data_IF_046055128101
#
_entry.id   IF_046055128101
#
_cell.length_a   1.000
_cell.length_b   1.000
_cell.length_c   1.000
_cell.angle_alpha   90.00
_cell.angle_beta   90.00
_cell.angle_gamma   90.00
#
_symmetry.space_group_name_H-M   'P 1'
#
loop_
_entity.id
_entity.type
_entity.pdbx_description
1 polymer ?
#
# COMPACT_ATOMS: atom_id res chain seq x y z
N UNK A 1 16.34 5.76 8.68
CA UNK A 1 15.45 4.71 8.13
C UNK A 1 14.69 3.66 9.23
N UNK A 2 13.71 3.70 8.91
CA UNK A 2 12.77 2.50 9.41
C UNK A 2 11.93 1.82 8.44
N UNK A 3 12.30 0.40 8.70
CA UNK A 3 11.61 -0.16 7.78
C UNK A 3 10.94 -1.51 8.63
N UNK A 4 9.21 -1.08 7.76
CA UNK A 4 7.94 -2.55 8.16
C UNK A 4 8.09 -3.40 6.53
N UNK A 5 7.93 -4.74 7.60
CA UNK A 5 7.33 -5.66 6.58
C UNK A 5 5.90 -6.23 7.05
N UNK A 6 5.30 -6.43 6.41
CA UNK A 6 4.06 -6.68 6.60
C UNK A 6 3.77 -7.97 5.09
N UNK A 7 2.64 -9.36 5.82
CA UNK A 7 1.98 -10.02 4.84
C UNK A 7 0.48 -9.56 4.47
N UNK A 8 -0.05 -10.02 3.52
CA UNK A 8 -1.55 -9.82 3.15
C UNK A 8 -1.47 -11.13 2.58
N UNK A 9 -3.07 -11.63 2.66
CA UNK A 9 -3.57 -12.58 1.74
C UNK A 9 -4.70 -11.79 0.34
N UNK A 10 -4.45 -12.13 -0.34
CA UNK A 10 -5.51 -11.87 -1.63
C UNK A 10 -6.51 -12.70 -1.70
N UNK A 11 -7.83 -12.29 -2.26
CA UNK A 11 -8.32 -13.41 -2.62
C UNK A 11 -8.08 -14.34 -3.58
N UNK A 12 -8.17 -15.94 -3.36
CA UNK A 12 -7.48 -16.81 -4.64
C UNK A 12 -8.15 -17.20 -5.93
N UNK A 13 -7.87 -15.78 -6.67
CA UNK A 13 -8.62 -15.67 -7.96
C UNK A 13 -7.65 -15.23 -8.84
N UNK A 14 -7.29 -16.09 -10.09
CA UNK A 14 -6.30 -15.58 -10.45
C UNK A 14 -6.54 -14.28 -11.47
N UNK A 15 -8.11 -13.98 -12.08
CA UNK A 15 -7.83 -12.44 -12.61
C UNK A 15 -7.95 -11.39 -11.10
N UNK A 16 -8.20 -11.97 -10.21
CA UNK A 16 -8.55 -10.73 -9.45
C UNK A 16 -7.10 -10.76 -8.58
N UNK A 17 -5.77 -11.79 -9.18
CA UNK A 17 -4.37 -11.45 -8.64
C UNK A 17 -4.10 -10.41 -9.72
N UNK A 18 -3.80 -10.76 -10.77
CA UNK A 18 -4.00 -10.32 -12.05
C UNK A 18 -4.32 -8.79 -12.49
N UNK A 19 -5.47 -8.49 -11.91
CA UNK A 19 -6.32 -7.14 -11.65
C UNK A 19 -5.67 -5.82 -10.49
N UNK A 20 -5.07 -6.91 -9.44
CA UNK A 20 -4.23 -6.31 -8.65
C UNK A 20 -3.06 -6.00 -9.17
N UNK A 21 -1.95 -7.04 -9.58
CA UNK A 21 -0.91 -6.50 -10.13
C UNK A 21 -0.88 -5.31 -10.98
N UNK A 22 -1.87 -4.93 -12.00
CA UNK A 22 -2.16 -4.31 -13.22
C UNK A 22 -2.61 -2.97 -12.11
N UNK A 23 -3.31 -2.50 -11.21
CA UNK A 23 -3.79 -1.18 -10.11
C UNK A 23 -2.18 -0.96 -10.18
N UNK A 24 -1.22 -1.94 -9.36
CA UNK A 24 -0.34 -1.30 -8.54
C UNK A 24 0.77 -1.04 -9.92
N UNK A 25 0.90 -1.52 -11.07
CA UNK A 25 1.57 -0.69 -12.21
C UNK A 25 1.15 0.81 -12.32
N UNK A 26 0.18 1.37 -11.69
CA UNK A 26 -0.24 2.88 -12.30
C UNK A 26 -0.89 3.53 -10.91
N UNK A 27 -0.49 3.02 -9.62
CA UNK A 27 -0.81 3.82 -8.97
C UNK A 27 -1.14 5.05 -8.51
N UNK A 28 -2.28 5.77 -8.06
CA UNK A 28 -2.76 7.31 -8.34
C UNK A 28 -1.98 8.22 -8.38
N UNK A 29 -1.69 9.20 -8.74
CA UNK A 29 -0.85 10.37 -7.89
C UNK A 29 -0.83 10.70 -6.93
N UNK A 30 -2.25 11.39 -6.71
CA UNK A 30 -2.30 11.23 -5.33
C UNK A 30 -2.14 10.57 -3.56
N UNK A 31 -2.52 9.54 -4.16
CA UNK A 31 -1.91 8.61 -3.31
C UNK A 31 -0.44 8.63 -2.88
N UNK A 32 0.34 8.05 -4.13
CA UNK A 32 1.83 8.44 -3.77
C UNK A 32 2.23 9.58 -2.96
N UNK A 33 1.78 11.15 -3.51
CA UNK A 33 2.06 12.17 -3.16
C UNK A 33 1.75 11.74 -1.32
N UNK A 34 0.74 11.35 -0.96
CA UNK A 34 0.14 11.36 0.39
C UNK A 34 0.89 10.70 1.18
N UNK A 35 1.73 9.55 0.52
CA UNK A 35 2.93 8.28 1.31
C UNK A 35 3.80 9.32 1.56
N UNK A 36 4.28 9.85 0.76
CA UNK A 36 5.90 10.68 0.85
C UNK A 36 5.49 11.96 1.72
N UNK A 37 4.16 12.25 1.77
CA UNK A 37 4.03 13.73 2.80
C UNK A 37 3.58 13.55 4.03
N UNK A 38 3.56 11.44 4.44
CA UNK A 38 3.43 11.43 5.84
C UNK A 38 4.55 10.46 5.68
N UNK A 39 5.76 10.40 5.37
CA UNK A 39 7.24 10.33 5.58
C UNK A 39 7.38 8.74 4.74
N UNK A 40 6.80 8.08 4.08
CA UNK A 40 6.75 7.14 3.55
C UNK A 40 8.14 7.35 2.06
N UNK A 41 9.48 6.47 2.14
CA UNK A 41 9.99 6.57 1.27
C UNK A 41 10.30 5.89 0.10
N UNK A 42 9.71 5.03 0.75
CA UNK A 42 9.66 3.37 -0.41
C UNK A 42 8.68 2.34 -0.06
N UNK A 43 7.96 2.18 -1.02
CA UNK A 43 7.18 0.97 -0.83
C UNK A 43 7.83 -0.26 -1.90
N UNK A 44 7.66 -1.64 -1.50
CA UNK A 44 8.32 -2.90 -2.41
C UNK A 44 6.91 -3.68 -1.69
N UNK A 45 6.22 -4.28 -3.03
CA UNK A 45 5.44 -5.32 -3.22
C UNK A 45 6.01 -6.52 -3.75
N UNK A 46 5.77 -7.58 -3.15
CA UNK A 46 5.84 -8.94 -3.27
C UNK A 46 4.98 -9.82 -3.57
N UNK A 47 4.69 -10.55 -5.23
CA UNK A 47 3.46 -11.96 -4.72
C UNK A 47 3.54 -13.10 -5.05
N UNK A 48 3.32 -14.34 -4.29
CA UNK A 48 3.52 -15.31 -4.13
C UNK A 48 2.28 -15.85 -4.60
N UNK A 49 2.02 -15.97 -5.47
CA UNK A 49 0.56 -17.13 -5.33
C UNK A 49 -0.71 -16.08 -5.09
N UNK A 50 -1.25 -16.13 -3.95
CA UNK A 50 -2.26 -15.10 -3.35
C UNK A 50 -1.67 -14.54 -2.20
N UNK A 51 -0.22 -14.93 -2.19
CA UNK A 51 0.28 -14.12 -0.78
C UNK A 51 1.26 -12.67 -1.61
N UNK A 52 0.71 -11.64 -0.29
CA UNK A 52 1.56 -10.51 -0.84
C UNK A 52 2.49 -10.68 0.82
N UNK A 53 4.11 -10.19 0.24
CA UNK A 53 4.57 -9.47 1.05
C UNK A 53 4.88 -8.26 0.82
N UNK A 54 5.07 -7.50 1.85
CA UNK A 54 5.75 -5.88 1.37
C UNK A 54 6.48 -5.45 2.34
N UNK A 55 7.17 -4.18 1.81
CA UNK A 55 8.42 -3.56 2.75
C UNK A 55 8.59 -2.36 1.91
N UNK A 56 8.05 -1.31 3.53
CA UNK A 56 7.96 -0.44 3.71
C UNK A 56 8.77 0.59 4.31
N UNK A 57 9.70 1.69 3.39
CA UNK A 57 10.42 2.44 3.90
C UNK A 57 9.94 3.74 4.16
N UNK A 58 10.80 3.97 5.41
CA UNK A 58 10.00 5.02 6.14
C UNK A 58 11.36 6.21 6.70
N UNK A 59 11.16 7.32 7.11
CA UNK A 59 11.49 8.24 7.83
C UNK A 59 11.79 8.09 9.39
N UNK A 60 12.78 8.69 10.30
CA UNK A 60 13.11 7.59 11.32
C UNK A 60 12.31 7.94 12.89
N UNK A 61 11.08 9.15 12.23
CA UNK A 61 10.41 9.54 13.50
C UNK A 61 9.40 9.24 13.18
N UNK A 62 9.31 8.43 12.22
CA UNK A 62 7.57 7.61 11.64
C UNK A 62 7.06 6.60 12.27
N UNK A 63 5.90 6.81 13.15
CA UNK A 63 4.95 6.34 14.07
C UNK A 63 3.81 5.59 12.74
N UNK A 64 3.60 4.06 12.72
CA UNK A 64 3.24 3.74 11.96
C UNK A 64 1.64 3.64 12.16
N UNK A 65 1.15 4.05 13.53
CA UNK A 65 0.10 3.79 13.65
C UNK A 65 -0.81 5.66 13.48
N UNK A 66 0.11 6.13 14.29
CA UNK A 66 -0.26 7.83 13.62
C UNK A 66 -0.31 8.24 12.15
N UNK A 67 0.80 8.05 11.24
CA UNK A 67 1.14 8.56 10.12
C UNK A 67 0.22 7.80 9.48
N UNK A 68 -0.10 6.26 10.08
CA UNK A 68 -0.91 5.45 8.49
C UNK A 68 -2.23 5.89 8.78
N UNK A 69 -3.01 6.14 10.03
CA UNK A 69 -3.92 6.88 10.13
C UNK A 69 -4.31 8.72 9.58
N UNK A 70 -2.83 9.24 9.18
CA UNK A 70 -2.90 10.72 9.30
C UNK A 70 -3.19 10.41 7.25
N UNK A 71 -2.29 9.77 6.77
CA UNK A 71 -2.39 9.31 5.99
C UNK A 71 -3.66 8.93 5.04
N UNK A 72 -4.63 8.14 5.71
CA UNK A 72 -6.05 7.64 5.24
C UNK A 72 -6.81 8.95 5.22
N UNK A 73 -6.55 10.01 5.76
CA UNK A 73 -7.19 11.58 5.96
C UNK A 73 -6.64 12.31 4.69
N UNK A 74 -5.73 11.94 4.02
CA UNK A 74 -5.33 13.00 2.63
C UNK A 74 -6.19 11.98 1.44
N UNK A 75 -5.67 13.22 0.55
CA UNK A 75 -7.00 13.05 -0.79
C UNK A 75 -6.68 12.06 -1.48
N UNK A 76 -7.76 11.64 -1.66
CA UNK A 76 -8.02 10.14 -2.31
C UNK A 76 -7.27 9.12 -2.11
N UNK A 77 -6.75 8.98 -0.65
CA UNK A 77 -6.35 7.64 0.20
C UNK A 77 -7.71 6.97 0.69
N UNK A 78 -8.49 7.38 1.14
CA UNK A 78 -9.64 6.56 1.47
C UNK A 78 -10.36 6.11 -0.08
N UNK A 79 -10.69 6.89 -1.23
CA UNK A 79 -11.06 5.73 -2.15
C UNK A 79 -10.48 4.64 -2.67
N UNK A 80 -8.70 5.25 -2.83
CA UNK A 80 -7.78 3.76 -2.88
C UNK A 80 -7.82 3.46 -2.27
N UNK A 81 -8.02 2.95 -0.89
CA UNK A 81 -8.35 1.98 -0.06
C UNK A 81 -9.60 1.00 -0.71
N UNK A 82 -10.42 1.46 -0.31
CA UNK A 82 -11.83 0.67 -1.09
C UNK A 82 -11.47 0.37 -2.42
N UNK A 83 -10.64 0.72 -3.63
CA UNK A 83 -10.40 0.67 -4.74
C UNK A 83 -9.67 -1.10 -4.41
N UNK A 84 -8.86 -0.96 -3.74
CA UNK A 84 -8.07 -2.04 -3.68
C UNK A 84 -8.64 -3.50 -2.28
N UNK A 85 -9.16 -2.65 -2.12
CA UNK A 85 -10.31 -4.06 -0.30
C UNK A 85 -10.74 -5.35 -1.55
N UNK A 86 -11.23 -4.73 -2.46
CA UNK A 86 -12.06 -5.71 -3.82
C UNK A 86 -10.86 -7.14 -3.43
N UNK A 87 -10.16 -6.81 -3.60
CA UNK A 87 -9.07 -7.91 -4.02
C UNK A 87 -8.36 -8.90 -2.90
N UNK A 88 -8.98 -8.14 -1.48
CA UNK A 88 -8.43 -8.83 -0.47
C UNK A 88 -9.50 -10.10 0.51
#
# INVERSE_FOLDING_TARGET
>A
MKRYCQTLKLKDNEELISSYISVHENVWPEVLQGMRQVGILDMQIYIHENLLFMIVDTVDDFDWEKDMSRLARLPRQAEWEKHVARFQ
#
